data_IF_981660523080
#
_entry.id   IF_981660523080
#
_cell.length_a   1.000
_cell.length_b   1.000
_cell.length_c   1.000
_cell.angle_alpha   90.00
_cell.angle_beta   90.00
_cell.angle_gamma   90.00
#
_symmetry.space_group_name_H-M   'P 1'
#
loop_
_entity.id
_entity.type
_entity.pdbx_description
1 polymer ?
#
# COMPACT_ATOMS: atom_id res chain seq x y z
N UNK A 1 1.51 13.47 -6.14
CA UNK A 1 0.20 12.97 -5.84
C UNK A 1 -0.84 14.08 -5.34
N UNK A 2 -2.09 14.30 -5.64
CA UNK A 2 -2.58 15.59 -4.71
C UNK A 2 -3.01 15.26 -3.84
N UNK A 3 -3.29 13.67 -3.19
CA UNK A 3 -4.16 13.43 -1.74
C UNK A 3 -2.74 12.37 -1.51
N UNK A 4 -2.44 12.65 -0.25
CA UNK A 4 -1.60 11.42 0.97
C UNK A 4 -1.84 9.89 0.19
N UNK A 5 -0.94 9.41 0.68
CA UNK A 5 -1.06 7.94 0.47
C UNK A 5 -1.62 7.02 1.55
N UNK A 6 -2.37 6.25 1.09
CA UNK A 6 -3.01 5.80 2.38
C UNK A 6 -2.96 4.33 2.12
N UNK A 7 -2.41 4.09 3.14
CA UNK A 7 -1.80 2.54 3.83
C UNK A 7 -2.77 1.68 4.78
N UNK A 8 -3.40 0.45 4.61
CA UNK A 8 -4.47 -0.18 5.56
C UNK A 8 -3.71 -1.66 5.54
N UNK A 9 -4.33 -1.97 7.05
CA UNK A 9 -3.83 -3.48 7.41
C UNK A 9 -4.36 -3.92 7.68
N UNK A 10 -5.30 -4.91 7.12
CA UNK A 10 -6.22 -5.77 7.62
C UNK A 10 -5.73 -7.24 8.15
N UNK A 11 -6.00 -7.28 9.23
CA UNK A 11 -5.62 -8.81 9.84
C UNK A 11 -3.97 -8.85 9.87
N UNK A 12 -3.51 -7.86 10.15
CA UNK A 12 -1.56 -7.54 9.97
C UNK A 12 -1.45 -6.59 10.86
N UNK A 13 -0.39 -6.31 11.58
CA UNK A 13 0.20 -5.66 12.69
C UNK A 13 0.61 -4.79 11.76
N UNK A 14 0.47 -3.65 11.85
CA UNK A 14 1.62 -2.62 11.16
C UNK A 14 3.09 -2.57 11.67
N UNK A 15 3.83 -2.39 10.51
CA UNK A 15 5.23 -2.74 10.66
C UNK A 15 6.03 -1.14 9.62
N UNK A 16 7.11 -0.72 10.32
CA UNK A 16 7.71 0.30 10.05
C UNK A 16 8.35 0.31 8.10
N UNK A 17 8.87 -1.21 8.31
CA UNK A 17 9.91 -1.86 6.90
C UNK A 17 8.77 -1.28 6.16
N UNK A 18 7.55 -2.07 6.73
CA UNK A 18 6.69 -1.84 5.04
C UNK A 18 5.80 -1.45 4.86
N UNK A 19 5.74 -0.07 5.69
CA UNK A 19 5.39 1.53 5.44
C UNK A 19 6.74 2.02 4.21
N UNK A 20 7.88 2.15 5.04
CA UNK A 20 9.14 2.05 4.06
C UNK A 20 8.91 2.37 2.83
N UNK A 21 9.11 0.45 2.22
CA UNK A 21 8.64 -0.06 1.41
C UNK A 21 7.55 0.01 0.24
N UNK A 22 6.90 0.59 0.63
CA UNK A 22 5.47 1.01 0.28
C UNK A 22 5.30 2.49 -0.20
N UNK A 23 6.22 3.51 0.64
CA UNK A 23 6.29 4.96 0.25
C UNK A 23 7.43 4.75 -1.02
N UNK A 24 8.34 4.09 -0.87
CA UNK A 24 9.59 4.42 -1.97
C UNK A 24 9.09 4.09 -3.25
N UNK A 25 8.05 3.19 -3.29
CA UNK A 25 7.25 2.57 -4.02
C UNK A 25 6.12 3.87 -4.78
N UNK A 26 5.33 4.44 -4.04
CA UNK A 26 4.05 5.04 -3.89
C UNK A 26 4.94 6.41 -4.58
N UNK A 27 6.52 6.76 -4.54
CA UNK A 27 6.49 8.13 -4.86
C UNK A 27 7.66 7.98 -6.37
N UNK A 28 8.28 6.57 -6.65
CA UNK A 28 8.47 5.91 -8.14
C UNK A 28 7.51 6.34 -8.90
N UNK A 29 6.08 6.00 -8.49
CA UNK A 29 4.72 6.12 -8.87
C UNK A 29 4.60 7.22 -9.37
N UNK A 30 5.14 8.15 -8.69
CA UNK A 30 4.05 9.95 -8.68
C UNK A 30 5.51 10.51 -9.55
N UNK A 31 6.29 10.14 -9.35
CA UNK A 31 7.57 10.74 -10.10
C UNK A 31 7.26 10.10 -12.03
N UNK A 32 6.21 9.15 -12.20
CA UNK A 32 6.23 8.70 -13.65
C UNK A 32 4.66 8.97 -14.09
N UNK A 33 3.68 9.70 -13.08
CA UNK A 33 2.65 9.99 -13.52
C UNK A 33 2.22 11.17 -12.87
N UNK A 34 2.24 12.21 -13.69
CA UNK A 34 2.25 13.89 -13.51
C UNK A 34 0.88 13.87 -12.99
N UNK A 35 -0.21 13.45 -12.92
CA UNK A 35 -1.61 13.51 -13.03
C UNK A 35 -2.17 12.49 -11.91
N UNK A 36 -1.00 11.90 -11.31
CA UNK A 36 -1.81 10.68 -10.02
C UNK A 36 -2.63 11.44 -8.69
N UNK A 37 -3.80 11.31 -8.91
CA UNK A 37 -4.35 11.85 -7.74
C UNK A 37 -4.75 11.30 -6.27
N UNK A 38 -4.22 10.47 -6.22
CA UNK A 38 -4.44 9.27 -4.97
C UNK A 38 -3.48 7.87 -5.01
N UNK A 39 -2.72 7.24 -4.50
CA UNK A 39 -3.41 6.13 -4.41
C UNK A 39 -3.11 5.23 -2.91
N UNK A 40 -3.76 4.16 -3.00
CA UNK A 40 -4.38 2.82 -2.18
C UNK A 40 -3.80 2.12 -1.52
N UNK A 41 -3.08 1.71 -0.65
CA UNK A 41 -2.47 0.33 -0.59
C UNK A 41 -3.30 -0.53 0.68
N UNK A 42 -3.68 -1.77 0.60
CA UNK A 42 -4.01 -3.19 1.39
C UNK A 42 -3.02 -3.84 1.72
N UNK A 43 -3.20 -4.17 2.37
CA UNK A 43 -2.00 -5.35 3.27
C UNK A 43 -3.17 -6.25 3.90
N UNK A 44 -2.84 -7.40 3.26
CA UNK A 44 -4.38 -8.41 4.12
C UNK A 44 -3.19 -9.85 4.27
N UNK A 45 -3.24 -11.16 4.86
CA UNK A 45 -3.25 -12.48 5.00
C UNK A 45 -3.91 -12.62 4.26
N UNK A 46 -3.46 -13.45 2.96
CA UNK A 46 -4.76 -14.17 2.57
C UNK A 46 -4.99 -15.27 3.34
N UNK A 47 -6.28 -15.80 3.72
CA UNK A 47 -6.88 -16.51 4.59
C UNK A 47 -6.55 -17.54 3.17
N UNK A 48 -5.88 -19.03 3.76
CA UNK A 48 -5.87 -19.35 2.98
C UNK A 48 -7.29 -20.74 3.60
N UNK A 49 -8.48 -20.49 2.41
CA UNK A 49 -9.28 -21.50 2.77
C UNK A 49 -9.43 -22.84 2.02
N UNK A 50 -8.35 -23.59 2.88
CA UNK A 50 -8.51 -24.53 2.33
C UNK A 50 -10.16 -25.62 2.25
N UNK A 51 -10.44 -25.56 1.05
CA UNK A 51 -12.03 -26.13 1.09
C UNK A 51 -11.75 -27.30 1.05
N UNK A 52 -11.98 -27.93 2.46
CA UNK A 52 -12.17 -29.29 2.84
C UNK A 52 -14.15 -30.23 1.76
#
# INVERSE_FOLDING_TARGET
MQVPLEITYNHISQSDWIDEYIKERAEHLDSMCDNLISCRVTIERVQHSTYR
#
